data_IF_967152962399
#
_entry.id   IF_967152962399
#
_cell.length_a   1.000
_cell.length_b   1.000
_cell.length_c   1.000
_cell.angle_alpha   90.00
_cell.angle_beta   90.00
_cell.angle_gamma   90.00
#
_symmetry.space_group_name_H-M   'P 1'
#
loop_
_entity.id
_entity.type
_entity.pdbx_description
1 polymer ?
#
# COMPACT_ATOMS: atom_id res chain seq x y z
N UNK A 1 -31.49 -18.12 34.93
CA UNK A 1 -30.78 -18.86 33.36
C UNK A 1 -30.01 -17.90 32.84
N UNK A 2 -28.64 -17.51 32.90
CA UNK A 2 -28.21 -16.85 32.06
C UNK A 2 -27.93 -17.56 31.05
N UNK A 3 -28.05 -17.10 29.51
CA UNK A 3 -27.62 -17.64 28.25
C UNK A 3 -26.72 -15.96 27.52
N UNK A 4 -25.52 -16.96 27.15
CA UNK A 4 -24.81 -15.65 26.28
C UNK A 4 -25.16 -16.77 24.62
N UNK A 5 -25.34 -15.15 24.07
CA UNK A 5 -25.40 -15.26 22.29
C UNK A 5 -24.10 -14.56 21.50
N UNK A 6 -23.45 -15.23 20.46
CA UNK A 6 -23.02 -14.55 19.99
C UNK A 6 -22.92 -15.00 18.49
N UNK A 7 -22.28 -13.80 17.62
CA UNK A 7 -22.41 -14.27 16.17
C UNK A 7 -20.82 -14.55 15.71
N UNK A 8 -21.05 -15.58 14.81
CA UNK A 8 -19.89 -15.93 14.42
C UNK A 8 -20.49 -15.76 12.64
N UNK A 9 -19.45 -16.03 12.10
CA UNK A 9 -19.24 -15.51 10.33
C UNK A 9 -18.46 -16.59 9.94
N UNK A 10 -17.98 -17.44 9.12
CA UNK A 10 -17.81 -18.56 8.53
C UNK A 10 -16.66 -17.72 7.54
N UNK A 11 -15.69 -17.93 7.46
CA UNK A 11 -14.99 -16.72 6.56
C UNK A 11 -13.91 -17.63 5.74
N UNK A 12 -14.28 -19.10 5.85
CA UNK A 12 -13.71 -20.06 4.94
C UNK A 12 -13.08 -21.47 5.65
N UNK A 13 -13.05 -22.50 4.44
CA UNK A 13 -12.53 -23.94 4.92
C UNK A 13 -11.06 -23.95 4.95
N UNK A 14 -10.22 -24.84 6.01
CA UNK A 14 -9.06 -24.62 5.92
C UNK A 14 -8.34 -25.80 5.09
N UNK A 15 -9.28 -26.76 4.34
CA UNK A 15 -9.29 -28.11 3.70
C UNK A 15 -9.53 -27.63 2.32
N UNK A 16 -10.06 -26.42 2.39
CA UNK A 16 -10.69 -25.47 0.62
C UNK A 16 -9.73 -24.38 0.42
N UNK A 17 -8.50 -24.17 0.45
CA UNK A 17 -8.13 -23.17 0.04
C UNK A 17 -8.58 -21.67 0.93
N UNK A 18 -9.44 -21.79 2.15
CA UNK A 18 -10.25 -20.93 3.00
C UNK A 18 -11.28 -20.45 1.59
N UNK A 19 -11.39 -21.29 1.63
CA UNK A 19 -13.15 -21.02 -0.15
C UNK A 19 -14.54 -20.91 0.96
N UNK A 20 -15.36 -20.27 0.93
CA UNK A 20 -16.50 -20.29 1.76
C UNK A 20 -16.88 -21.88 1.74
N UNK A 21 -17.87 -22.43 2.89
CA UNK A 21 -18.07 -23.51 2.15
C UNK A 21 -19.84 -23.71 1.71
N UNK A 22 -19.82 -24.16 0.95
CA UNK A 22 -21.05 -24.19 -0.25
C UNK A 22 -22.84 -24.26 0.95
N UNK A 23 -22.18 -25.10 1.91
CA UNK A 23 -23.20 -25.87 3.15
C UNK A 23 -23.13 -24.99 4.17
N UNK A 24 -24.04 -24.92 4.82
CA UNK A 24 -24.38 -23.87 6.40
C UNK A 24 -23.51 -24.88 7.45
N UNK A 25 -22.85 -24.36 8.32
CA UNK A 25 -22.85 -25.86 9.18
C UNK A 25 -24.14 -26.38 10.03
N UNK A 26 -24.09 -27.28 10.31
CA UNK A 26 -25.47 -27.96 11.10
C UNK A 26 -25.86 -27.23 12.38
N UNK A 27 -26.93 -27.17 12.61
CA UNK A 27 -27.33 -26.71 13.99
C UNK A 27 -27.08 -28.11 15.12
N UNK A 28 -26.10 -27.20 16.00
CA UNK A 28 -25.47 -27.77 17.11
C UNK A 28 -23.93 -28.30 16.77
N UNK A 29 -23.32 -27.71 16.06
CA UNK A 29 -22.13 -28.01 15.19
C UNK A 29 -21.51 -27.23 16.56
N UNK A 30 -20.36 -27.94 17.11
CA UNK A 30 -19.57 -27.25 18.56
C UNK A 30 -18.83 -26.12 17.60
N UNK A 31 -18.58 -25.41 18.15
CA UNK A 31 -17.71 -24.13 18.51
C UNK A 31 -16.36 -23.98 19.16
N UNK A 32 -14.72 -24.12 18.70
CA UNK A 32 -13.97 -24.40 19.74
C UNK A 32 -13.02 -22.88 19.05
N UNK A 33 -12.13 -22.64 20.38
CA UNK A 33 -10.83 -21.89 19.78
C UNK A 33 -9.82 -22.13 18.88
N UNK A 34 -9.60 -21.49 17.81
CA UNK A 34 -8.70 -22.26 17.13
C UNK A 34 -7.69 -23.10 17.83
N UNK A 35 -7.03 -23.70 17.81
CA UNK A 35 -5.61 -24.23 17.70
C UNK A 35 -4.34 -23.09 17.37
N UNK A 36 -3.25 -23.04 18.18
CA UNK A 36 -1.71 -22.60 17.50
C UNK A 36 -1.36 -23.11 15.95
N UNK A 37 -1.51 -24.60 15.74
CA UNK A 37 -1.36 -24.75 14.79
C UNK A 37 -2.42 -24.50 13.57
N UNK A 38 -3.52 -24.70 13.56
CA UNK A 38 -4.56 -24.07 12.99
C UNK A 38 -4.41 -22.63 12.20
N UNK A 39 -3.77 -21.83 13.59
CA UNK A 39 -3.62 -20.68 13.38
C UNK A 39 -2.28 -20.28 12.14
N UNK A 40 -1.34 -21.03 12.71
CA UNK A 40 0.17 -21.00 11.93
C UNK A 40 -0.26 -21.19 10.66
N UNK A 41 -0.98 -22.25 10.13
CA UNK A 41 -1.64 -22.98 8.67
C UNK A 41 -2.12 -21.81 8.11
N UNK A 42 -3.09 -21.24 8.76
CA UNK A 42 -3.59 -19.46 7.92
C UNK A 42 -2.75 -18.17 7.76
N UNK A 43 -2.22 -18.34 8.52
CA UNK A 43 -1.31 -16.86 8.82
C UNK A 43 0.12 -17.13 8.74
N UNK A 44 0.76 -18.46 8.79
CA UNK A 44 2.42 -18.21 8.25
C UNK A 44 2.35 -19.08 6.83
N UNK A 45 2.30 -17.95 6.09
CA UNK A 45 2.06 -18.15 4.54
C UNK A 45 3.64 -18.62 3.78
N UNK A 46 4.33 -19.65 2.84
CA UNK A 46 5.44 -19.54 2.29
C UNK A 46 5.46 -18.61 1.30
N UNK A 47 6.90 -18.01 1.28
CA UNK A 47 7.28 -16.92 0.78
C UNK A 47 6.46 -15.63 0.86
N UNK A 48 6.21 -15.06 2.49
CA UNK A 48 5.44 -13.94 2.72
C UNK A 48 6.31 -12.74 3.10
N UNK A 49 6.30 -11.98 3.12
CA UNK A 49 6.52 -10.74 4.13
C UNK A 49 6.11 -10.44 5.27
N UNK A 50 6.70 -10.31 6.52
CA UNK A 50 6.55 -10.48 7.76
C UNK A 50 5.97 -8.87 7.88
N UNK A 51 4.32 -8.92 8.59
CA UNK A 51 4.25 -7.61 8.75
C UNK A 51 3.78 -7.39 10.29
N UNK A 52 3.84 -8.71 11.34
CA UNK A 52 3.94 -8.72 12.82
C UNK A 52 2.51 -9.53 13.15
N UNK A 53 2.24 -9.47 14.51
CA UNK A 53 1.69 -10.61 14.98
C UNK A 53 0.36 -10.41 15.12
N UNK A 54 -0.46 -11.36 15.30
CA UNK A 54 -1.82 -11.46 15.91
C UNK A 54 -1.78 -11.02 17.30
N UNK A 55 -3.36 -9.74 17.45
CA UNK A 55 -2.89 -8.92 18.87
C UNK A 55 -3.53 -10.22 19.36
N UNK A 56 -4.43 -11.35 18.94
CA UNK A 56 -5.28 -11.86 20.22
C UNK A 56 -4.22 -13.22 20.63
N UNK A 57 -3.08 -13.85 20.33
CA UNK A 57 -1.94 -14.47 20.01
C UNK A 57 -0.23 -13.62 19.29
N UNK A 58 0.20 -13.15 20.37
CA UNK A 58 1.38 -12.88 19.93
C UNK A 58 2.70 -13.74 19.29
N UNK A 59 2.59 -14.72 19.13
CA UNK A 59 3.83 -15.86 18.98
C UNK A 59 2.79 -16.33 17.60
N UNK A 60 2.18 -15.51 16.87
CA UNK A 60 1.51 -16.61 15.61
C UNK A 60 2.21 -14.62 14.67
N UNK A 61 2.50 -15.21 14.03
CA UNK A 61 3.58 -14.58 12.95
C UNK A 61 2.36 -13.93 11.36
N UNK A 62 1.94 -13.15 11.22
CA UNK A 62 1.27 -12.50 10.24
C UNK A 62 1.93 -11.97 8.78
N UNK A 63 1.72 -12.77 7.96
CA UNK A 63 2.44 -12.50 6.41
C UNK A 63 1.48 -11.90 5.34
N UNK A 64 1.97 -11.42 4.17
CA UNK A 64 1.02 -11.36 3.18
C UNK A 64 2.34 -11.88 2.31
N UNK A 65 1.55 -13.11 1.00
CA UNK A 65 2.17 -13.71 -0.09
C UNK A 65 2.85 -12.74 -1.00
N UNK A 66 4.45 -12.62 -1.13
CA UNK A 66 4.95 -11.45 -2.12
C UNK A 66 4.33 -11.67 -3.48
N UNK A 67 3.87 -13.06 -3.80
CA UNK A 67 4.06 -13.12 -5.10
C UNK A 67 2.69 -12.35 -5.96
N UNK A 68 1.47 -12.76 -4.52
CA UNK A 68 0.54 -12.05 -4.44
C UNK A 68 0.31 -10.50 -4.45
N UNK A 69 1.63 -10.06 -3.89
CA UNK A 69 1.12 -8.20 -3.85
C UNK A 69 1.85 -7.64 -4.75
N UNK A 70 2.84 -8.83 -5.57
CA UNK A 70 3.85 -7.83 -6.72
C UNK A 70 2.98 -8.01 -7.76
N UNK A 71 2.10 -9.24 -8.20
CA UNK A 71 1.52 -9.36 -9.50
C UNK A 71 0.17 -8.78 -9.21
N UNK A 72 -0.24 -7.77 -8.24
CA UNK A 72 -0.81 -6.98 -8.08
C UNK A 72 -1.25 -5.82 -7.82
N UNK A 73 -2.03 -5.18 -7.72
CA UNK A 73 -2.64 -3.75 -6.89
C UNK A 73 -2.88 -4.44 -4.85
N UNK A 74 -1.85 -3.55 -4.28
CA UNK A 74 -2.37 -3.28 -2.98
C UNK A 74 -2.89 -1.81 -2.57
N UNK A 75 -3.59 -1.97 -1.54
CA UNK A 75 -4.18 -0.46 -1.32
C UNK A 75 -4.16 -0.69 0.18
N UNK A 76 -3.03 0.40 0.93
CA UNK A 76 -3.14 0.44 2.90
C UNK A 76 -4.12 1.40 3.15
N UNK A 77 -5.30 0.80 3.51
CA UNK A 77 -6.09 2.21 3.93
C UNK A 77 -6.10 2.13 5.71
N UNK A 78 -5.57 3.47 5.90
CA UNK A 78 -6.02 3.98 7.35
C UNK A 78 -6.60 5.37 7.25
N UNK A 79 -6.86 5.61 9.10
CA UNK A 79 -6.79 6.52 9.28
C UNK A 79 -5.42 7.62 9.63
N UNK A 80 -5.26 8.82 9.41
CA UNK A 80 -4.32 9.40 10.53
C UNK A 80 -3.66 9.30 11.45
N UNK A 81 -2.63 8.91 11.77
CA UNK A 81 -2.39 8.71 12.43
C UNK A 81 -2.17 6.90 13.08
N UNK A 82 -2.68 6.31 12.50
CA UNK A 82 -3.05 4.63 12.61
C UNK A 82 -2.03 3.60 11.70
N UNK A 83 -0.50 4.24 11.84
CA UNK A 83 0.20 3.37 11.28
C UNK A 83 0.69 3.04 10.09
N UNK A 84 -0.39 3.93 9.11
CA UNK A 84 0.03 3.59 7.42
C UNK A 84 1.04 3.69 7.08
N UNK A 85 2.23 4.63 7.54
CA UNK A 85 3.47 4.76 7.21
C UNK A 85 4.63 3.85 7.26
N UNK A 86 4.34 3.26 8.42
CA UNK A 86 5.25 2.53 9.46
C UNK A 86 4.51 1.20 8.33
N UNK A 87 3.54 0.60 8.40
CA UNK A 87 3.12 -0.15 7.65
C UNK A 87 4.02 -0.66 6.26
N UNK A 88 3.82 0.78 5.52
CA UNK A 88 4.42 0.66 4.32
C UNK A 88 6.26 0.80 4.43
N UNK A 89 6.61 1.08 5.60
CA UNK A 89 8.00 1.16 5.95
C UNK A 89 8.51 -0.54 6.45
N UNK A 90 7.98 -1.34 6.63
CA UNK A 90 7.77 -2.77 7.21
C UNK A 90 8.09 -3.51 5.70
N UNK A 91 6.64 -2.89 5.61
CA UNK A 91 6.69 -3.48 3.79
C UNK A 91 7.87 -3.42 2.56
N UNK A 92 8.44 -2.19 3.09
CA UNK A 92 9.62 -1.72 1.93
C UNK A 92 10.84 -2.36 2.31
N UNK A 93 11.30 -2.63 3.64
CA UNK A 93 12.39 -3.04 4.89
C UNK A 93 12.30 -4.89 4.37
N UNK A 94 10.99 -5.76 4.43
CA UNK A 94 11.11 -6.92 3.96
C UNK A 94 11.13 -7.44 2.52
N UNK A 95 10.72 -6.25 1.84
CA UNK A 95 11.18 -6.63 -0.13
C UNK A 95 12.62 -6.24 0.20
N UNK A 96 13.00 -5.56 0.16
CA UNK A 96 14.65 -5.40 0.74
C UNK A 96 15.16 -6.57 0.97
N UNK A 97 14.90 -6.99 1.90
CA UNK A 97 15.41 -8.90 2.38
C UNK A 97 15.18 -9.39 1.66
N UNK A 98 14.40 -9.80 0.81
CA UNK A 98 14.71 -10.42 -0.14
C UNK A 98 15.50 -10.18 -1.76
N UNK A 99 16.05 -9.14 -1.62
CA UNK A 99 17.05 -7.89 -2.74
C UNK A 99 15.80 -7.59 -3.79
N UNK A 100 14.94 -7.27 -3.67
CA UNK A 100 13.66 -6.17 -4.29
C UNK A 100 14.54 -4.82 -4.57
N UNK A 101 14.32 -4.33 -5.46
CA UNK A 101 14.42 -3.02 -6.43
C UNK A 101 13.19 -2.69 -5.94
N UNK A 102 13.09 -0.94 -5.85
CA UNK A 102 11.97 -0.67 -5.57
C UNK A 102 11.87 0.79 -5.98
N UNK A 103 10.86 1.63 -6.75
CA UNK A 103 10.76 2.87 -6.62
C UNK A 103 9.41 3.29 -5.93
N UNK A 104 9.64 4.35 -5.08
CA UNK A 104 8.72 4.80 -4.22
C UNK A 104 8.85 6.39 -4.99
N UNK A 105 7.65 6.63 -5.17
CA UNK A 105 7.16 8.14 -4.76
C UNK A 105 6.61 8.37 -3.52
N UNK A 106 7.45 9.17 -2.91
CA UNK A 106 6.88 9.81 -1.71
C UNK A 106 6.61 11.56 -1.86
N UNK A 107 5.49 11.32 -1.72
CA UNK A 107 4.68 13.17 -1.86
C UNK A 107 4.70 13.98 -1.17
N UNK A 108 5.31 13.41 0.61
CA UNK A 108 4.90 13.62 1.46
C UNK A 108 6.59 13.89 2.69
N UNK A 109 7.51 12.90 1.77
CA UNK A 109 8.62 12.66 2.23
C UNK A 109 8.99 12.10 3.69
N UNK A 110 7.67 11.04 3.80
CA UNK A 110 7.67 10.00 4.73
C UNK A 110 8.41 9.00 4.70
N UNK A 111 9.37 8.64 3.90
CA UNK A 111 10.49 7.69 4.20
C UNK A 111 11.80 8.35 3.14
N UNK A 112 11.94 9.28 3.04
CA UNK A 112 13.20 9.80 2.21
C UNK A 112 14.48 9.90 3.51
N UNK A 113 13.88 10.24 4.81
CA UNK A 113 14.76 9.77 6.03
C UNK A 113 15.09 8.57 6.91
N UNK A 114 13.90 7.64 6.41
CA UNK A 114 13.81 6.52 6.48
C UNK A 114 15.12 5.53 6.65
N UNK A 115 15.38 4.39 7.46
CA UNK A 115 16.66 3.87 7.81
C UNK A 115 16.01 2.40 7.62
N UNK A 116 16.46 1.55 6.66
CA UNK A 116 15.96 0.40 6.56
C UNK A 116 17.32 -0.53 6.55
N UNK A 117 16.89 -1.95 7.43
CA UNK A 117 18.10 -2.60 7.38
C UNK A 117 18.51 -3.44 6.72
N UNK A 118 17.65 -3.72 5.74
CA UNK A 118 18.02 -4.78 4.62
C UNK A 118 18.69 -3.85 3.25
N UNK A 119 18.65 -2.80 3.42
CA UNK A 119 18.66 -2.21 1.61
C UNK A 119 19.15 -0.57 2.02
N UNK A 120 19.78 -0.18 0.97
CA UNK A 120 19.91 1.48 0.85
C UNK A 120 19.08 2.38 0.56
N UNK A 121 18.65 3.33 0.67
CA UNK A 121 17.89 4.45 -0.08
C UNK A 121 18.52 5.00 -0.93
N UNK A 122 18.15 5.55 -1.61
CA UNK A 122 18.76 6.87 -3.04
C UNK A 122 17.40 7.35 -3.03
N UNK A 123 17.73 8.42 -2.13
CA UNK A 123 16.98 9.82 -2.84
C UNK A 123 16.87 10.53 -4.29
N UNK A 124 16.15 10.72 -4.41
CA UNK A 124 16.11 11.39 -6.05
C UNK A 124 15.19 12.65 -6.01
N UNK A 125 15.46 13.54 -5.77
CA UNK A 125 14.72 14.65 -6.13
C UNK A 125 14.64 14.82 -7.47
N UNK A 126 13.21 14.53 -7.80
CA UNK A 126 12.67 15.26 -9.47
C UNK A 126 12.96 16.68 -9.70
N UNK A 127 14.03 17.26 -10.68
CA UNK A 127 14.07 18.55 -11.00
C UNK A 127 13.29 18.51 -12.58
N UNK A 128 11.92 19.51 -12.03
CA UNK A 128 11.16 19.44 -13.78
C UNK A 128 11.94 20.75 -14.59
N UNK A 129 12.36 20.23 -15.42
CA UNK A 129 13.22 21.44 -16.68
C UNK A 129 12.17 21.88 -17.38
N UNK A 130 11.57 23.10 -17.31
CA UNK A 130 10.12 23.24 -18.07
C UNK A 130 10.72 23.84 -19.42
N UNK A 131 11.95 23.65 -19.73
CA UNK A 131 12.44 23.59 -21.21
C UNK A 131 12.09 22.32 -21.80
N UNK A 132 11.67 21.26 -21.44
CA UNK A 132 11.23 20.15 -22.34
C UNK A 132 9.46 20.06 -21.85
N UNK A 133 9.18 20.89 -21.26
CA UNK A 133 7.51 20.78 -20.98
C UNK A 133 6.50 21.23 -22.09
N UNK A 134 5.84 21.16 -22.65
CA UNK A 134 4.96 21.75 -23.02
C UNK A 134 3.45 22.76 -22.15
N UNK A 135 2.98 23.78 -23.40
CA UNK A 135 2.23 24.72 -22.53
C UNK A 135 1.28 24.08 -21.78
N UNK A 136 0.71 23.35 -22.07
CA UNK A 136 -0.30 22.64 -21.09
C UNK A 136 0.22 22.01 -19.74
N UNK A 137 1.29 21.75 -19.78
CA UNK A 137 1.57 21.12 -18.79
C UNK A 137 2.05 22.15 -17.55
N UNK A 138 2.76 23.28 -18.43
CA UNK A 138 3.51 24.18 -17.70
C UNK A 138 2.04 25.17 -17.42
N UNK A 139 1.01 25.49 -17.95
CA UNK A 139 -0.36 25.81 -17.40
C UNK A 139 -0.71 25.51 -16.38
N UNK A 140 -0.62 24.00 -16.15
CA UNK A 140 -1.20 23.38 -14.75
C UNK A 140 -0.28 23.72 -13.97
N UNK A 141 0.62 23.67 -13.95
CA UNK A 141 1.72 23.36 -12.93
C UNK A 141 2.10 25.25 -12.43
N UNK A 142 0.96 26.09 -13.18
CA UNK A 142 1.12 27.41 -12.56
C UNK A 142 -0.31 27.60 -12.23
N UNK A 143 -0.99 26.52 -11.96
CA UNK A 143 -2.07 27.00 -12.08
C UNK A 143 -3.49 27.21 -12.48
N UNK A 144 -3.21 27.94 -13.31
CA UNK A 144 -3.86 29.09 -14.65
C UNK A 144 -5.03 28.19 -14.79
N UNK A 145 -6.02 28.11 -14.69
CA UNK A 145 -7.85 27.54 -14.89
C UNK A 145 -8.15 27.47 -16.24
N UNK A 146 -8.60 26.97 -17.10
CA UNK A 146 -9.33 26.76 -18.37
C UNK A 146 -10.09 28.05 -18.60
N UNK A 147 -10.81 28.39 -17.33
CA UNK A 147 -11.87 29.56 -17.52
C UNK A 147 -11.25 31.01 -17.36
N UNK A 148 -9.55 30.90 -17.04
CA UNK A 148 -9.26 32.28 -17.20
C UNK A 148 -8.24 32.35 -18.10
N UNK A 149 -9.56 32.29 -19.87
CA UNK A 149 -9.00 33.11 -20.56
C UNK A 149 -7.67 33.81 -20.93
N UNK A 150 -8.25 35.41 -20.10
CA UNK A 150 -7.02 36.28 -20.11
C UNK A 150 -5.77 36.15 -19.68
N UNK A 151 -5.50 35.54 -18.63
CA UNK A 151 -4.31 34.69 -17.69
C UNK A 151 -3.74 33.39 -18.83
N UNK A 152 -4.33 33.21 -19.46
CA UNK A 152 -3.84 31.97 -20.60
C UNK A 152 -3.74 32.53 -21.96
N UNK A 153 -4.21 33.41 -22.80
CA UNK A 153 -3.95 34.54 -23.43
C UNK A 153 -2.04 35.24 -23.39
N UNK A 154 -2.00 35.79 -22.37
CA UNK A 154 -0.65 36.02 -21.93
C UNK A 154 0.42 35.43 -21.33
N UNK A 155 0.12 34.27 -20.65
CA UNK A 155 0.84 33.05 -20.17
C UNK A 155 1.10 32.54 -21.96
N UNK A 156 0.44 32.33 -22.49
CA UNK A 156 0.68 31.46 -23.99
C UNK A 156 1.65 32.47 -24.92
N UNK A 157 1.67 33.86 -24.86
CA UNK A 157 2.85 34.59 -25.46
C UNK A 157 3.58 34.70 -24.94
N UNK A 158 3.78 34.92 -23.45
CA UNK A 158 5.26 34.64 -22.31
C UNK A 158 5.86 33.55 -22.92
N UNK A 159 5.12 32.19 -23.33
CA UNK A 159 5.53 30.80 -23.00
C UNK A 159 6.46 30.77 -25.05
N UNK A 160 5.32 31.32 -25.99
CA UNK A 160 5.94 30.85 -27.06
C UNK A 160 7.36 32.11 -27.76
N UNK A 161 7.14 33.47 -26.51
CA UNK A 161 8.67 34.09 -26.34
C UNK A 161 9.76 33.54 -26.01
N UNK A 162 9.34 33.00 -25.01
CA UNK A 162 10.58 32.32 -24.63
C UNK A 162 11.23 31.02 -25.62
N UNK A 163 10.39 30.99 -26.11
CA UNK A 163 10.75 29.30 -27.10
C UNK A 163 12.11 30.23 -28.79
N UNK A 164 11.63 31.68 -28.62
CA UNK A 164 12.43 32.58 -29.62
C UNK A 164 13.92 32.61 -28.47
N UNK A 165 14.33 32.67 -27.61
CA UNK A 165 15.36 33.29 -26.80
C UNK A 165 16.33 32.39 -26.07
N UNK A 166 15.51 31.17 -26.25
CA UNK A 166 16.78 30.31 -25.96
C UNK A 166 17.06 28.86 -27.09
N UNK A 167 16.75 29.11 -28.19
CA UNK A 167 17.31 29.01 -29.41
C UNK A 167 18.29 30.10 -30.02
#
# INVERSE_FOLDING_TARGET
>A
DYYIRGKVTILGDIDDDLNLPRTPAPPGTPIYKASKDILNDIFEMKNSLKLGHLISQEDIEVGVDINKMVSRHLAILAMTGAGKSNTVSVIIDELLRYKGTMLVFDMHSEYSDAEFSNGDVNVIQPIVNPHYMEFNEIKDLANIKSSAHIQERYFRKAFTKRAYIWN
#
